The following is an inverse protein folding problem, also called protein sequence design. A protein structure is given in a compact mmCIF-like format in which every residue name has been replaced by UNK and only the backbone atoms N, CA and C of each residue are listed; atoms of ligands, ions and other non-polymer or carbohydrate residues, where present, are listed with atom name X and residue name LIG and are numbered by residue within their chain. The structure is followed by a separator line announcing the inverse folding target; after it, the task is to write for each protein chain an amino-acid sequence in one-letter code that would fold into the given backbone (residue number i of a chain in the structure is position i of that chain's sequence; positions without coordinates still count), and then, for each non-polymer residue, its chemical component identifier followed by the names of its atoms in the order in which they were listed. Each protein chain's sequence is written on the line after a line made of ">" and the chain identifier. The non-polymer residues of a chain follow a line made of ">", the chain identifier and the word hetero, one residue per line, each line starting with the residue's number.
data_IF_683315655759
#
_entry.id   IF_683315655759
#
_cell.length_a   1.000
_cell.length_b   1.000
_cell.length_c   1.000
_cell.angle_alpha   90.00
_cell.angle_beta   90.00
_cell.angle_gamma   90.00
#
_symmetry.space_group_name_H-M   'P 1'
#
loop_
_entity.id
_entity.type
_entity.pdbx_description
1 polymer ?
#
# COMPACT_ATOMS: atom_id res chain seq x y z
N UNK A 1 25.42 -31.95 -15.29
CA UNK A 1 24.20 -30.86 -15.33
C UNK A 1 25.24 -29.61 -15.57
N UNK A 2 25.41 -29.03 -16.07
CA UNK A 2 25.69 -27.58 -16.16
C UNK A 2 24.97 -26.50 -15.07
N UNK A 3 25.34 -25.67 -13.96
CA UNK A 3 24.56 -25.07 -13.61
C UNK A 3 24.43 -23.71 -14.81
N UNK A 4 23.20 -23.42 -14.88
CA UNK A 4 22.66 -22.36 -15.20
C UNK A 4 23.71 -20.97 -14.72
N UNK A 5 23.89 -19.68 -15.46
CA UNK A 5 24.80 -19.04 -15.29
C UNK A 5 23.78 -18.08 -14.03
N UNK A 6 24.04 -17.71 -13.09
CA UNK A 6 22.84 -17.01 -12.09
C UNK A 6 23.51 -15.44 -12.89
N UNK A 7 22.72 -15.07 -13.64
CA UNK A 7 22.82 -13.42 -13.98
C UNK A 7 22.55 -12.97 -12.89
N UNK A 8 23.52 -11.90 -12.19
CA UNK A 8 23.55 -11.09 -11.48
C UNK A 8 23.54 -9.52 -12.35
N UNK A 9 22.34 -9.24 -12.64
CA UNK A 9 22.60 -7.77 -12.68
C UNK A 9 22.76 -6.75 -11.69
N UNK A 10 23.88 -5.81 -12.00
CA UNK A 10 24.00 -4.78 -11.11
C UNK A 10 24.06 -3.45 -11.92
N UNK A 11 22.31 -3.16 -11.02
CA UNK A 11 21.56 -2.16 -11.35
C UNK A 11 21.77 -1.04 -10.50
N UNK A 12 22.15 0.28 -10.87
CA UNK A 12 22.49 1.32 -9.90
C UNK A 12 20.98 1.68 -8.94
N UNK A 13 21.47 2.03 -7.94
CA UNK A 13 20.22 2.52 -6.94
C UNK A 13 19.43 3.28 -6.96
N UNK A 14 19.90 4.46 -7.67
CA UNK A 14 19.35 5.63 -8.56
C UNK A 14 17.99 5.08 -9.47
N UNK A 15 18.33 4.11 -10.45
CA UNK A 15 17.57 4.08 -11.54
C UNK A 15 16.40 3.08 -10.72
N UNK A 16 16.47 2.52 -10.14
CA UNK A 16 15.40 1.13 -9.34
C UNK A 16 14.35 2.27 -8.33
N UNK A 17 15.12 3.21 -7.76
CA UNK A 17 14.44 4.48 -6.99
C UNK A 17 13.39 5.00 -8.10
N UNK A 18 13.79 6.11 -9.25
CA UNK A 18 13.51 6.41 -10.54
C UNK A 18 12.10 5.49 -10.74
N UNK A 19 12.42 4.05 -11.16
CA UNK A 19 11.21 3.13 -11.48
C UNK A 19 9.99 3.16 -10.58
N UNK A 20 10.23 2.74 -9.06
CA UNK A 20 9.33 2.91 -8.42
C UNK A 20 8.19 4.53 -8.35
N UNK A 21 8.51 5.53 -8.75
CA UNK A 21 8.09 6.57 -8.67
C UNK A 21 6.94 6.60 -9.82
N UNK A 22 7.22 5.75 -10.97
CA UNK A 22 6.60 5.49 -12.07
C UNK A 22 4.79 4.65 -11.53
N UNK A 23 5.00 3.97 -10.53
CA UNK A 23 3.73 3.14 -9.64
C UNK A 23 2.85 4.21 -9.30
N UNK A 24 3.31 5.40 -9.20
CA UNK A 24 2.61 6.45 -7.60
C UNK A 24 1.07 6.48 -8.28
N UNK A 25 0.94 6.99 -9.45
CA UNK A 25 -0.64 7.08 -10.15
C UNK A 25 -1.77 5.65 -9.82
N UNK A 26 -0.64 5.04 -10.16
CA UNK A 26 -1.45 3.16 -9.40
C UNK A 26 -1.88 3.19 -7.73
N UNK A 27 -0.98 3.50 -7.32
CA UNK A 27 -1.36 3.57 -5.81
C UNK A 27 -1.98 4.69 -5.88
N UNK A 28 -2.17 5.51 -6.00
CA UNK A 28 -3.04 6.59 -5.91
C UNK A 28 -4.74 6.30 -6.45
N UNK A 29 -4.52 5.77 -7.12
CA UNK A 29 -5.89 5.02 -8.10
C UNK A 29 -6.50 3.86 -6.98
N UNK A 30 -5.47 2.77 -6.21
CA UNK A 30 -5.99 1.69 -5.76
C UNK A 30 -6.16 2.53 -4.55
N UNK A 31 -5.60 3.58 -4.08
CA UNK A 31 -5.86 4.17 -2.41
C UNK A 31 -6.90 4.68 -2.35
N UNK A 32 -7.80 5.74 -3.78
CA UNK A 32 -8.94 6.25 -3.75
C UNK A 32 -9.80 5.11 -3.76
N UNK A 33 -10.09 3.84 -4.51
CA UNK A 33 -11.08 2.87 -4.27
C UNK A 33 -11.01 2.37 -3.28
N UNK A 34 -10.18 2.53 -2.55
CA UNK A 34 -10.15 1.72 -0.96
C UNK A 34 -10.96 2.63 -0.18
N UNK A 35 -10.43 3.57 -0.26
CA UNK A 35 -11.35 5.24 0.57
C UNK A 35 -12.65 5.34 -0.27
N UNK A 36 -12.70 5.30 -1.23
CA UNK A 36 -14.40 5.50 -1.92
C UNK A 36 -15.36 4.47 -1.56
N UNK A 37 -14.62 2.45 -0.98
CA UNK A 37 -15.32 1.95 -0.31
C UNK A 37 -15.58 1.91 1.07
N UNK A 38 -15.32 2.83 1.59
CA UNK A 38 -15.94 2.76 2.96
C UNK A 38 -16.51 4.49 3.40
N UNK A 39 -17.59 4.04 3.78
CA UNK A 39 -18.54 4.75 3.89
C UNK A 39 -19.15 5.10 5.73
N UNK A 40 -19.76 6.70 5.77
CA UNK A 40 -20.02 6.66 7.37
C UNK A 40 -18.73 7.45 8.49
N UNK A 41 -17.82 7.59 8.07
CA UNK A 41 -16.63 8.15 8.55
C UNK A 41 -15.81 8.84 7.42
N UNK A 42 -14.79 10.12 7.97
CA UNK A 42 -13.99 10.55 6.95
C UNK A 42 -13.03 9.54 6.66
N UNK A 43 -12.44 9.37 5.71
CA UNK A 43 -11.36 8.99 5.28
C UNK A 43 -10.33 9.57 4.54
N UNK A 44 -9.20 9.78 4.86
CA UNK A 44 -8.20 10.52 4.58
C UNK A 44 -6.71 9.42 3.75
N UNK A 45 -6.10 9.80 2.30
CA UNK A 45 -5.40 9.08 1.78
C UNK A 45 -3.86 9.99 2.24
N UNK A 46 -3.04 9.34 2.29
CA UNK A 46 -1.57 10.40 2.29
C UNK A 46 -0.57 9.67 1.70
N UNK A 47 0.35 10.40 0.42
CA UNK A 47 1.11 9.85 -0.31
C UNK A 47 2.48 9.55 1.36
N UNK A 48 3.47 9.35 1.37
CA UNK A 48 4.56 8.87 1.74
C UNK A 48 5.26 7.49 0.94
N UNK A 49 6.34 8.03 1.36
CA UNK A 49 7.41 6.79 1.23
C UNK A 49 7.78 5.97 2.61
N UNK A 50 7.99 4.68 2.31
CA UNK A 50 8.30 3.46 3.59
C UNK A 50 10.02 4.07 3.32
N UNK A 51 10.95 3.25 4.44
CA UNK A 51 12.18 3.20 5.33
C UNK A 51 12.81 2.88 4.01
N UNK A 52 12.42 1.83 2.74
CA UNK A 52 13.76 1.56 1.85
C UNK A 52 13.31 2.70 0.73
N UNK A 53 12.67 3.66 1.08
CA UNK A 53 12.42 4.66 -0.15
C UNK A 53 10.94 4.19 -1.22
N UNK A 54 10.59 3.40 -0.92
CA UNK A 54 9.11 2.68 -1.45
C UNK A 54 8.26 3.96 -1.55
N UNK A 55 7.25 4.53 -2.78
CA UNK A 55 6.33 4.65 -2.83
C UNK A 55 5.06 3.99 -1.98
N UNK A 56 4.02 4.69 -0.94
CA UNK A 56 2.91 4.40 -0.37
C UNK A 56 1.89 5.15 0.01
N UNK A 57 0.59 4.61 -0.35
CA UNK A 57 -0.85 5.46 0.43
C UNK A 57 -1.08 4.60 1.50
N UNK A 58 -0.82 6.04 2.52
CA UNK A 58 -1.51 5.35 3.72
C UNK A 58 -3.00 5.92 3.46
N UNK A 59 -3.83 4.87 3.67
CA UNK A 59 -5.59 4.83 3.74
C UNK A 59 -6.11 4.71 5.20
N UNK A 60 -6.16 5.98 6.11
CA UNK A 60 -6.56 6.56 7.59
C UNK A 60 -8.08 6.77 7.83
N UNK A 61 -8.63 6.27 8.26
CA UNK A 61 -9.83 6.41 9.28
C UNK A 61 -9.71 8.05 10.25
N UNK A 62 -10.16 9.30 9.60
CA UNK A 62 -9.97 10.02 10.42
C UNK A 62 -10.33 10.47 11.97
N UNK A 63 -11.31 9.89 11.83
CA UNK A 63 -12.19 9.98 12.85
C UNK A 63 -12.40 8.91 14.67
N UNK A 64 -12.36 9.07 15.40
CA UNK A 64 -12.59 8.22 16.91
C UNK A 64 -13.61 6.89 16.65
N UNK A 65 -14.54 7.38 15.89
CA UNK A 65 -15.61 6.20 15.22
C UNK A 65 -15.10 5.11 13.92
N UNK A 66 -14.45 6.01 13.60
CA UNK A 66 -13.96 4.55 12.28
C UNK A 66 -12.73 3.74 13.33
N UNK A 67 -12.13 4.12 14.53
CA UNK A 67 -10.81 3.24 14.64
C UNK A 67 -12.40 2.33 15.74
N UNK A 68 -13.70 2.74 16.24
CA UNK A 68 -14.66 1.80 16.81
C UNK A 68 -14.98 0.14 15.16
N UNK A 69 -15.60 0.91 14.52
CA UNK A 69 -15.78 0.49 13.31
C UNK A 69 -14.79 -0.81 12.56
N UNK A 70 -13.38 -0.29 12.81
CA UNK A 70 -12.27 -1.17 12.22
C UNK A 70 -12.38 -1.71 12.92
N UNK A 71 -12.80 -2.11 14.83
CA UNK A 71 -12.19 -3.15 15.80
C UNK A 71 -13.32 -3.72 15.54
N UNK A 72 -14.75 -3.71 15.12
CA UNK A 72 -16.07 -4.59 15.57
C UNK A 72 -16.22 -5.11 13.99
N UNK A 73 -16.13 -4.64 12.68
CA UNK A 73 -16.11 -4.83 11.43
C UNK A 73 -14.62 -5.22 10.13
N UNK A 74 -13.57 -5.25 10.71
CA UNK A 74 -12.45 -4.76 10.28
C UNK A 74 -12.96 -4.05 8.73
N UNK A 75 -13.24 -2.72 9.14
CA UNK A 75 -13.57 -1.94 7.79
C UNK A 75 -12.54 -1.56 7.11
N UNK A 76 -11.48 -1.49 7.17
CA UNK A 76 -10.23 -1.42 6.43
C UNK A 76 -9.99 -2.63 5.62
N UNK A 77 -9.76 -3.42 6.67
CA UNK A 77 -9.31 -5.30 5.90
C UNK A 77 -10.30 -4.97 4.86
N UNK A 78 -11.43 -5.49 5.15
CA UNK A 78 -12.79 -5.75 3.81
C UNK A 78 -12.89 -4.74 3.31
N UNK A 79 -12.49 -3.48 3.32
CA UNK A 79 -12.11 -2.49 1.95
C UNK A 79 -11.04 -3.03 0.79
N UNK A 80 -10.11 -3.30 1.46
CA UNK A 80 -8.94 -3.95 0.96
C UNK A 80 -9.40 -5.05 0.54
N UNK A 81 -9.74 -5.66 0.61
CA UNK A 81 -10.18 -7.20 0.11
C UNK A 81 -11.43 -6.92 -0.72
N UNK A 82 -11.96 -6.19 -0.92
CA UNK A 82 -12.82 -5.99 -1.83
C UNK A 82 -11.93 -5.33 -3.17
N UNK A 83 -11.23 -4.65 -3.01
CA UNK A 83 -10.00 -3.98 -3.56
C UNK A 83 -9.28 -5.85 -4.60
N UNK A 84 -9.55 -6.31 -4.58
CA UNK A 84 -8.34 -7.99 -4.73
C UNK A 84 -7.27 -7.76 -4.09
N UNK A 85 -6.98 -7.14 -2.67
CA UNK A 85 -5.37 -6.66 -2.41
C UNK A 85 -5.04 -7.89 -1.56
N UNK A 86 -4.18 -8.04 -1.33
CA UNK A 86 -3.31 -8.98 0.04
C UNK A 86 -3.41 -8.27 1.17
N UNK A 87 -4.07 -9.04 1.89
CA UNK A 87 -3.73 -8.07 3.37
C UNK A 87 -2.64 -8.88 4.50
N UNK A 88 -2.05 -8.31 4.76
CA UNK A 88 -0.81 -8.68 5.94
C UNK A 88 -0.95 -7.56 6.87
N UNK A 89 -0.59 -8.17 7.84
CA UNK A 89 -0.42 -7.28 9.02
C UNK A 89 0.94 -6.52 9.04
N UNK A 90 1.06 -5.18 9.35
CA UNK A 90 1.90 -4.91 9.08
C UNK A 90 3.05 -5.06 10.30
N UNK A 91 4.04 -5.62 9.68
CA UNK A 91 5.73 -6.33 10.58
C UNK A 91 6.42 -4.74 10.74
N UNK A 92 6.59 -4.48 11.67
CA UNK A 92 7.39 -2.76 12.04
C UNK A 92 8.89 -3.96 11.83
N UNK A 93 9.73 -3.99 11.24
CA UNK A 93 11.23 -4.61 11.01
C UNK A 93 11.98 -3.35 12.14
#
# INVERSE_FOLDING_TARGET
>A
MAKDPEIILDLPDDWFQDALKTIEPALDEVAGKVADSITGVEVTVTARDDRDGRPVRLVTLAEAKGAAMQAKHGTLTRAAARQSLDVVRYSPR
#
